data_IF_068067339134
#
_entry.id   IF_068067339134
#
_cell.length_a   1.000
_cell.length_b   1.000
_cell.length_c   1.000
_cell.angle_alpha   90.00
_cell.angle_beta   90.00
_cell.angle_gamma   90.00
#
_symmetry.space_group_name_H-M   'P 1'
#
loop_
_entity.id
_entity.type
_entity.pdbx_description
1 polymer ?
#
# COMPACT_ATOMS: atom_id res chain seq x y z
N UNK A 1 -7.83 -68.00 4.47
CA UNK A 1 -6.61 -67.21 4.15
C UNK A 1 -6.85 -66.36 3.15
N UNK A 2 -7.53 -65.45 4.15
CA UNK A 2 -8.14 -63.70 2.57
C UNK A 2 -6.99 -62.48 3.60
N UNK A 3 -5.98 -61.69 3.20
CA UNK A 3 -5.14 -61.14 3.49
C UNK A 3 -5.87 -59.76 3.27
N UNK A 4 -6.53 -59.00 3.88
CA UNK A 4 -6.66 -57.52 3.95
C UNK A 4 -5.44 -56.63 3.56
N UNK A 5 -5.55 -56.22 2.39
CA UNK A 5 -4.52 -54.99 2.17
C UNK A 5 -5.11 -53.51 2.61
N UNK A 6 -4.33 -53.23 3.54
CA UNK A 6 -4.87 -51.67 4.40
C UNK A 6 -3.91 -50.61 3.19
N UNK A 7 -4.64 -49.61 2.25
CA UNK A 7 -3.89 -48.78 2.28
C UNK A 7 -3.73 -47.17 3.07
N UNK A 8 -2.74 -47.34 3.44
CA UNK A 8 -2.29 -46.16 4.08
C UNK A 8 -2.12 -45.24 3.09
N UNK A 9 -2.84 -44.54 3.30
CA UNK A 9 -2.60 -42.90 2.67
C UNK A 9 -1.12 -41.79 2.90
N UNK A 10 -0.23 -42.22 2.57
CA UNK A 10 1.09 -41.10 2.66
C UNK A 10 0.32 -39.71 2.97
N UNK A 11 0.38 -39.41 4.35
CA UNK A 11 0.41 -37.91 4.39
C UNK A 11 1.58 -37.21 4.00
N UNK A 12 1.69 -36.41 2.85
CA UNK A 12 2.70 -35.57 2.14
C UNK A 12 3.18 -34.80 3.45
N UNK A 13 4.38 -35.24 4.31
CA UNK A 13 5.28 -34.25 4.88
C UNK A 13 5.53 -33.11 3.72
N UNK A 14 4.66 -31.62 3.78
CA UNK A 14 5.26 -30.44 3.50
C UNK A 14 6.50 -30.21 4.13
N UNK A 15 7.86 -30.02 3.82
CA UNK A 15 8.88 -29.32 4.56
C UNK A 15 8.24 -27.98 4.78
N UNK A 16 9.01 -27.77 5.98
CA UNK A 16 8.90 -26.34 6.73
C UNK A 16 9.18 -25.23 6.05
N UNK A 17 8.30 -24.23 5.51
CA UNK A 17 8.52 -23.12 4.71
C UNK A 17 9.82 -22.32 5.22
N UNK A 18 11.03 -22.20 4.96
CA UNK A 18 11.90 -21.38 5.20
C UNK A 18 11.43 -20.09 5.49
N UNK A 19 11.52 -19.62 6.76
CA UNK A 19 11.75 -18.16 7.48
C UNK A 19 12.40 -17.35 6.49
N UNK A 20 11.91 -16.68 5.50
CA UNK A 20 12.43 -15.74 4.78
C UNK A 20 12.24 -14.57 4.85
N UNK A 21 13.06 -13.75 6.03
CA UNK A 21 13.19 -12.02 6.61
C UNK A 21 12.26 -11.57 5.45
N UNK A 22 11.58 -10.87 5.31
CA UNK A 22 11.36 -10.11 4.30
C UNK A 22 11.06 -8.56 5.27
N UNK A 23 12.74 -8.14 4.60
CA UNK A 23 12.80 -6.47 5.51
C UNK A 23 11.87 -5.58 4.27
N UNK A 24 10.76 -4.80 5.14
CA UNK A 24 10.46 -3.50 5.07
C UNK A 24 11.59 -2.33 5.04
N UNK A 25 11.78 -1.66 3.94
CA UNK A 25 11.57 -0.34 4.13
C UNK A 25 11.80 0.92 2.97
N UNK A 26 11.66 1.96 3.83
CA UNK A 26 11.06 3.09 3.61
C UNK A 26 12.17 4.05 2.74
N UNK A 27 11.83 3.98 1.25
CA UNK A 27 13.23 4.97 0.34
C UNK A 27 12.87 7.34 0.89
N UNK A 28 14.06 7.16 0.45
CA UNK A 28 13.97 8.96 0.47
C UNK A 28 13.01 9.63 0.22
N UNK A 29 12.09 9.24 -1.05
CA UNK A 29 11.00 9.62 -1.45
C UNK A 29 10.05 8.99 -0.81
N UNK A 30 9.57 8.19 0.45
CA UNK A 30 9.11 7.72 1.24
C UNK A 30 8.06 6.36 0.63
N UNK A 31 8.66 5.59 -0.61
CA UNK A 31 8.22 4.14 -0.67
C UNK A 31 8.46 3.42 0.28
N UNK A 32 7.46 2.51 0.08
CA UNK A 32 7.66 1.07 0.93
C UNK A 32 8.36 0.06 0.08
N UNK A 33 9.72 -0.88 0.53
CA UNK A 33 9.95 -1.69 -0.62
C UNK A 33 10.19 -2.65 0.36
N UNK A 34 10.00 -3.91 -0.29
CA UNK A 34 10.09 -5.09 0.41
C UNK A 34 11.00 -6.14 0.22
N UNK A 35 11.91 -6.71 0.70
CA UNK A 35 12.99 -7.12 0.06
C UNK A 35 13.66 -8.58 1.27
N UNK A 36 13.72 -9.71 0.78
CA UNK A 36 13.93 -10.82 1.15
C UNK A 36 15.54 -10.93 1.02
N UNK A 37 16.46 -9.76 0.80
CA UNK A 37 17.33 -9.92 0.84
C UNK A 37 18.15 -8.62 1.43
N UNK A 38 19.15 -8.76 2.10
CA UNK A 38 20.24 -7.32 3.10
C UNK A 38 20.62 -6.57 1.78
N UNK A 39 20.44 -5.76 1.32
CA UNK A 39 21.15 -4.92 -0.16
C UNK A 39 22.41 -4.07 1.09
N UNK A 40 23.34 -4.61 0.76
CA UNK A 40 24.45 -3.92 1.89
C UNK A 40 24.95 -2.90 1.36
N UNK A 41 24.92 -2.24 0.14
CA UNK A 41 25.85 -1.28 -0.72
C UNK A 41 24.68 -0.13 -1.75
N UNK A 42 25.12 1.13 -1.30
CA UNK A 42 25.04 2.07 -1.47
C UNK A 42 23.76 3.28 -1.08
N UNK A 43 24.33 4.17 -0.41
CA UNK A 43 24.03 5.40 -0.12
C UNK A 43 22.47 5.25 0.84
N UNK A 44 22.78 4.60 1.80
CA UNK A 44 21.38 4.37 2.38
C UNK A 44 21.84 3.64 3.81
N UNK A 45 21.27 4.29 4.87
CA UNK A 45 21.99 4.39 6.04
C UNK A 45 20.97 3.21 6.60
N UNK A 46 22.04 2.22 7.38
CA UNK A 46 21.30 0.62 8.16
C UNK A 46 20.41 1.12 9.08
N UNK A 47 20.72 2.39 9.67
CA UNK A 47 19.55 2.32 11.06
C UNK A 47 17.95 2.44 10.01
N UNK A 48 17.80 2.44 8.95
CA UNK A 48 16.56 2.81 8.64
C UNK A 48 15.93 1.17 8.38
N UNK A 49 17.05 0.03 8.56
CA UNK A 49 16.06 -1.59 8.43
C UNK A 49 15.55 -1.88 10.41
N UNK A 50 14.26 -1.48 9.74
CA UNK A 50 13.12 -2.10 10.84
C UNK A 50 12.93 -3.43 10.81
N UNK A 51 14.31 -4.23 11.59
CA UNK A 51 13.89 -6.05 11.60
C UNK A 51 12.28 -6.15 11.86
N UNK A 52 11.46 -5.43 12.03
CA UNK A 52 9.96 -5.38 12.97
C UNK A 52 8.85 -5.80 12.21
N UNK A 53 9.22 -5.76 10.97
CA UNK A 53 7.45 -6.24 10.17
C UNK A 53 7.86 -6.43 8.80
N UNK A 54 7.93 -7.89 8.87
CA UNK A 54 7.62 -8.69 8.09
C UNK A 54 6.31 -8.64 7.44
N UNK A 55 6.58 -8.10 6.23
CA UNK A 55 4.85 -7.58 5.78
C UNK A 55 4.18 -9.22 5.12
N UNK A 56 4.27 -9.89 6.07
CA UNK A 56 3.74 -11.51 5.89
C UNK A 56 2.08 -11.21 4.81
N UNK A 57 1.93 -10.04 4.89
CA UNK A 57 0.48 -10.14 3.82
C UNK A 57 0.24 -9.40 2.81
N UNK A 58 1.49 -9.32 2.65
CA UNK A 58 2.10 -8.30 1.51
C UNK A 58 2.47 -9.13 -0.08
N UNK A 59 3.17 -8.25 -0.83
CA UNK A 59 3.74 -9.45 -1.95
C UNK A 59 5.24 -9.80 -1.18
N UNK A 60 5.16 -11.20 -1.90
CA UNK A 60 6.36 -12.30 -1.68
C UNK A 60 6.71 -12.90 -2.67
N UNK A 61 7.78 -13.21 -2.94
CA UNK A 61 8.98 -14.19 -3.91
C UNK A 61 9.13 -16.09 -2.98
N UNK A 62 8.56 -16.59 -4.33
CA UNK A 62 8.86 -17.79 -3.89
C UNK A 62 10.42 -18.44 -5.07
N UNK A 63 11.03 -19.04 -4.82
CA UNK A 63 12.06 -19.36 -5.45
C UNK A 63 12.55 -20.70 -5.78
N UNK A 64 12.39 -21.48 -6.65
CA UNK A 64 11.51 -23.38 -6.33
C UNK A 64 13.44 -23.78 -7.38
N UNK A 65 14.52 -24.28 -6.54
CA UNK A 65 15.60 -25.02 -7.22
C UNK A 65 15.76 -26.01 -7.85
N UNK A 66 16.07 -26.53 -9.25
CA UNK A 66 15.85 -27.52 -9.61
C UNK A 66 17.22 -27.51 -10.20
N UNK A 67 17.33 -29.05 -11.03
CA UNK A 67 18.67 -29.46 -11.65
C UNK A 67 18.72 -28.49 -13.10
N UNK A 68 17.40 -27.92 -13.88
CA UNK A 68 17.74 -27.52 -14.94
C UNK A 68 17.28 -26.58 -14.58
N UNK A 69 17.35 -25.61 -13.43
CA UNK A 69 16.96 -23.82 -13.02
C UNK A 69 16.14 -23.66 -12.00
N UNK A 70 16.40 -22.45 -11.89
CA UNK A 70 15.59 -21.89 -10.49
C UNK A 70 14.39 -20.92 -11.10
N UNK A 71 13.39 -21.61 -10.30
CA UNK A 71 12.13 -20.94 -10.76
C UNK A 71 11.22 -19.60 -9.83
N UNK A 72 10.78 -18.75 -10.35
CA UNK A 72 10.52 -17.47 -9.77
C UNK A 72 8.95 -17.04 -9.90
N UNK A 73 8.32 -17.49 -8.71
CA UNK A 73 6.88 -17.54 -7.86
C UNK A 73 6.57 -15.85 -7.90
N UNK A 74 5.74 -15.49 -7.64
CA UNK A 74 5.39 -14.18 -6.72
C UNK A 74 3.51 -14.15 -6.29
N UNK A 75 3.51 -14.06 -4.94
CA UNK A 75 2.36 -14.78 -4.43
C UNK A 75 1.84 -13.10 -3.85
N UNK A 76 1.15 -12.15 -4.77
CA UNK A 76 0.30 -11.56 -3.88
C UNK A 76 -0.87 -11.63 -3.15
N UNK A 77 -0.50 -11.19 -1.61
CA UNK A 77 -1.42 -11.65 -0.24
C UNK A 77 -2.84 -10.67 -0.34
N UNK A 78 -1.70 -9.62 -0.64
CA UNK A 78 -3.22 -8.36 -1.07
C UNK A 78 -4.69 -8.73 -1.55
N UNK A 79 -5.48 -7.94 -1.41
CA UNK A 79 -6.86 -7.54 -2.03
C UNK A 79 -7.31 -7.05 -2.76
N UNK A 80 -5.87 -6.38 -3.15
CA UNK A 80 -5.68 -5.29 -4.24
C UNK A 80 -4.83 -5.70 -5.45
N UNK A 81 -4.75 -5.32 -6.51
CA UNK A 81 -3.16 -5.04 -7.68
C UNK A 81 -2.26 -4.60 -6.86
N UNK A 82 -1.23 -5.29 -7.15
CA UNK A 82 0.41 -4.92 -6.99
C UNK A 82 0.87 -4.58 -8.20
N UNK A 83 2.35 -3.72 -8.13
CA UNK A 83 3.51 -3.70 -9.38
C UNK A 83 4.14 -4.45 -8.64
N UNK A 84 5.18 -5.52 -8.97
CA UNK A 84 6.49 -6.16 -8.65
C UNK A 84 7.29 -5.64 -9.42
N UNK A 85 8.88 -5.35 -8.95
CA UNK A 85 10.02 -5.03 -9.51
C UNK A 85 11.09 -5.89 -9.27
N UNK A 86 11.66 -6.80 -9.92
CA UNK A 86 12.81 -7.52 -9.47
C UNK A 86 14.41 -6.72 -9.88
N UNK A 87 15.20 -7.12 -9.58
CA UNK A 87 16.93 -6.48 -9.67
C UNK A 87 17.11 -7.87 -9.00
N UNK A 88 18.99 -7.84 -9.95
CA UNK A 88 19.67 -9.01 -10.42
C UNK A 88 21.22 -8.24 -9.64
N UNK A 89 21.40 -8.02 -8.88
CA UNK A 89 22.31 -6.71 -8.54
C UNK A 89 23.99 -7.80 -8.78
N UNK A 90 24.08 -8.89 -8.61
CA UNK A 90 24.91 -10.00 -8.58
C UNK A 90 24.49 -11.25 -10.36
N UNK A 91 25.47 -10.82 -10.77
CA UNK A 91 24.95 -12.03 -11.90
C UNK A 91 26.21 -12.59 -12.46
N UNK A 92 26.63 -13.75 -12.03
CA UNK A 92 28.01 -14.36 -13.27
C UNK A 92 27.07 -16.13 -13.55
N UNK A 93 27.33 -15.85 -15.05
CA UNK A 93 26.97 -17.29 -15.87
C UNK A 93 25.72 -17.50 -15.82
N UNK A 94 24.35 -16.45 -15.27
CA UNK A 94 23.13 -16.62 -15.13
C UNK A 94 22.33 -15.84 -16.48
N UNK A 95 21.13 -16.30 -17.29
CA UNK A 95 20.37 -15.73 -18.15
C UNK A 95 19.40 -15.79 -17.42
N UNK A 96 19.07 -14.00 -17.59
CA UNK A 96 17.74 -13.81 -17.16
C UNK A 96 16.77 -13.15 -17.98
N UNK A 97 15.59 -14.18 -17.85
CA UNK A 97 14.36 -13.13 -18.99
C UNK A 97 14.08 -12.20 -18.79
N UNK A 98 14.17 -10.99 -19.32
CA UNK A 98 13.88 -9.82 -20.02
C UNK A 98 12.76 -9.57 -19.20
N UNK A 99 11.52 -10.03 -19.22
CA UNK A 99 10.57 -9.75 -18.71
C UNK A 99 10.40 -9.83 -17.13
N UNK A 100 11.33 -10.61 -16.42
CA UNK A 100 11.49 -10.61 -15.40
C UNK A 100 12.50 -8.84 -14.98
N UNK A 101 12.98 -8.03 -15.54
CA UNK A 101 13.55 -7.16 -15.67
C UNK A 101 12.57 -5.92 -15.59
N UNK A 102 11.43 -5.91 -16.29
CA UNK A 102 10.28 -5.31 -16.34
C UNK A 102 9.48 -4.99 -14.95
N UNK A 103 8.46 -4.59 -14.82
CA UNK A 103 7.04 -4.08 -13.54
C UNK A 103 6.28 -5.34 -13.92
N UNK A 104 6.26 -6.07 -13.28
CA UNK A 104 4.85 -7.01 -13.33
C UNK A 104 3.50 -6.74 -12.66
N UNK A 105 2.57 -6.73 -13.27
CA UNK A 105 1.15 -6.77 -12.51
C UNK A 105 0.73 -7.98 -11.47
N UNK A 106 0.61 -7.76 -10.88
CA UNK A 106 -0.22 -8.75 -9.73
C UNK A 106 -1.62 -8.46 -9.69
N UNK A 107 -2.19 -9.68 -9.92
CA UNK A 107 -3.83 -9.44 -9.11
C UNK A 107 -4.20 -9.63 -8.05
N UNK A 108 -5.27 -9.48 -7.20
CA UNK A 108 -5.18 -9.58 -6.20
C UNK A 108 -5.38 -10.77 -5.42
N UNK A 109 -4.72 -11.31 -4.64
CA UNK A 109 -4.84 -12.70 -4.66
C UNK A 109 -4.22 -13.87 -5.50
N UNK A 110 -3.52 -13.20 -6.54
CA UNK A 110 -2.87 -14.19 -7.02
C UNK A 110 -1.32 -14.60 -7.04
N UNK A 111 -0.95 -15.90 -7.05
CA UNK A 111 0.47 -16.23 -7.69
C UNK A 111 0.50 -16.52 -9.15
N UNK A 112 1.60 -15.76 -9.25
CA UNK A 112 2.50 -15.76 -10.88
C UNK A 112 3.85 -16.48 -10.73
N UNK A 113 3.83 -17.22 -11.53
CA UNK A 113 4.69 -17.50 -12.28
C UNK A 113 5.76 -16.23 -13.18
N UNK A 114 6.62 -15.94 -12.43
CA UNK A 114 7.58 -15.05 -12.90
C UNK A 114 8.80 -15.13 -14.08
N UNK A 115 9.11 -16.46 -13.72
CA UNK A 115 10.30 -16.58 -14.92
C UNK A 115 11.11 -17.74 -14.43
N UNK A 116 12.18 -18.51 -15.58
CA UNK A 116 13.24 -19.05 -14.87
C UNK A 116 14.62 -18.67 -15.13
N UNK A 117 15.19 -18.62 -14.31
CA UNK A 117 16.58 -18.77 -14.57
C UNK A 117 17.55 -20.17 -14.63
N UNK A 118 18.47 -19.48 -15.98
CA UNK A 118 19.53 -20.63 -16.13
C UNK A 118 20.84 -20.52 -16.40
N UNK A 119 21.70 -21.12 -16.18
CA UNK A 119 23.01 -20.99 -16.70
C UNK A 119 23.26 -20.58 -18.29
N UNK A 120 24.02 -19.37 -18.05
CA UNK A 120 23.98 -19.02 -19.76
C UNK A 120 25.45 -19.87 -20.34
N UNK A 121 26.09 -20.56 -19.44
CA UNK A 121 26.97 -21.68 -20.45
C UNK A 121 27.11 -22.76 -19.44
N UNK A 122 27.53 -24.01 -19.83
CA UNK A 122 27.86 -25.11 -18.67
C UNK A 122 28.86 -24.71 -17.76
N UNK A 123 28.49 -25.21 -16.46
CA UNK A 123 29.26 -24.88 -15.18
C UNK A 123 28.18 -24.36 -14.30
N UNK A 124 29.92 -23.88 -13.34
CA UNK A 124 29.01 -22.90 -11.96
C UNK A 124 28.07 -21.97 -12.48
N UNK A 125 27.24 -21.17 -11.87
CA UNK A 125 26.45 -20.04 -11.66
C UNK A 125 26.06 -19.30 -10.93
N UNK A 126 25.58 -18.09 -10.66
CA UNK A 126 25.23 -17.41 -8.93
C UNK A 126 24.77 -15.93 -9.16
N UNK A 127 23.51 -15.73 -9.04
CA UNK A 127 22.84 -14.72 -8.51
C UNK A 127 22.64 -14.25 -7.37
N UNK A 128 22.46 -12.92 -7.24
CA UNK A 128 21.92 -12.31 -6.15
C UNK A 128 20.49 -11.71 -6.98
N UNK A 129 19.61 -11.50 -5.82
CA UNK A 129 18.07 -10.88 -6.61
C UNK A 129 17.50 -10.15 -5.35
N UNK A 130 17.05 -8.94 -5.31
CA UNK A 130 16.00 -8.11 -4.81
C UNK A 130 14.59 -7.48 -5.32
N UNK A 131 13.99 -7.50 -4.20
CA UNK A 131 12.40 -6.93 -5.69
C UNK A 131 11.75 -5.78 -4.18
N UNK A 132 10.81 -5.42 -4.86
CA UNK A 132 10.13 -4.03 -4.57
C UNK A 132 8.54 -3.76 -5.40
N UNK A 133 7.73 -3.83 -4.41
CA UNK A 133 6.17 -3.46 -4.69
C UNK A 133 5.65 -2.28 -4.14
N UNK A 134 4.49 -1.92 -5.43
CA UNK A 134 3.78 -0.71 -5.31
C UNK A 134 2.29 -1.18 -5.00
N UNK A 135 1.62 -1.35 -3.75
CA UNK A 135 0.09 -1.95 -3.41
C UNK A 135 -0.79 -0.31 -4.66
N UNK A 136 -1.57 -1.00 -5.38
CA UNK A 136 -3.12 -0.41 -6.14
C UNK A 136 -2.11 -0.53 -7.74
N UNK A 137 -3.69 -0.41 -8.73
CA UNK A 137 -3.39 -0.53 -9.99
C UNK A 137 -2.50 0.39 -10.51
N UNK A 138 -1.43 0.11 -11.77
CA UNK A 138 -0.71 1.27 -11.78
C UNK A 138 -1.40 2.43 -12.89
N UNK A 139 -1.46 3.25 -12.13
CA UNK A 139 -2.25 4.70 -13.49
C UNK A 139 -1.02 5.64 -13.89
N UNK A 140 -1.50 6.25 -14.86
CA UNK A 140 -1.12 7.47 -14.90
C UNK A 140 -1.61 8.29 -14.37
N UNK A 141 -0.59 9.72 -14.66
CA UNK A 141 -1.22 10.66 -13.79
C UNK A 141 -2.28 11.47 -14.70
N UNK A 142 -1.69 11.35 -15.90
CA UNK A 142 -2.58 12.06 -17.02
C UNK A 142 -3.49 11.59 -17.36
N UNK A 143 -4.20 10.29 -16.83
CA UNK A 143 -5.72 9.90 -17.24
C UNK A 143 -6.66 10.56 -16.19
N UNK A 144 -6.16 11.62 -14.85
CA UNK A 144 -6.78 12.52 -14.20
C UNK A 144 -7.09 13.97 -14.61
N UNK A 145 -6.63 14.49 -15.16
CA UNK A 145 -6.26 15.63 -15.81
C UNK A 145 -7.04 16.06 -16.91
N UNK A 146 -7.59 14.45 -17.43
CA UNK A 146 -8.80 15.31 -18.49
C UNK A 146 -10.34 15.42 -18.16
N UNK A 147 -10.47 16.52 -18.36
CA UNK A 147 -12.47 16.28 -18.04
C UNK A 147 -12.87 15.84 -19.15
N UNK A 148 -13.85 15.04 -18.49
CA UNK A 148 -15.05 14.12 -19.47
C UNK A 148 -14.52 12.23 -19.52
N UNK A 149 -13.30 11.97 -19.46
CA UNK A 149 -13.49 10.75 -19.22
C UNK A 149 -13.33 9.52 -18.27
N UNK A 150 -15.39 9.51 -17.97
CA UNK A 150 -15.26 8.34 -16.94
C UNK A 150 -16.92 8.23 -17.16
N UNK A 151 -17.36 7.22 -17.65
CA UNK A 151 -18.49 6.40 -18.21
C UNK A 151 -19.32 7.00 -17.39
N UNK A 152 -20.12 7.90 -17.72
CA UNK A 152 -21.20 9.13 -17.23
C UNK A 152 -22.38 8.07 -16.46
N UNK A 153 -22.24 7.57 -15.34
CA UNK A 153 -23.39 7.54 -14.86
C UNK A 153 -23.99 8.57 -13.95
N UNK A 154 -25.46 8.95 -14.59
CA UNK A 154 -26.31 9.88 -14.36
C UNK A 154 -25.79 10.68 -12.41
N UNK A 155 -25.48 12.00 -11.98
CA UNK A 155 -25.54 12.23 -11.30
C UNK A 155 -26.66 13.65 -11.55
N UNK A 156 -27.22 13.95 -10.32
CA UNK A 156 -27.93 14.68 -10.04
C UNK A 156 -27.42 16.73 -10.32
N UNK A 157 -27.58 17.64 -11.14
CA UNK A 157 -27.40 18.92 -11.45
C UNK A 157 -27.59 19.49 -10.59
N UNK A 158 -25.92 19.85 -10.21
CA UNK A 158 -25.58 21.46 -8.99
C UNK A 158 -24.39 21.88 -8.73
N UNK A 159 -23.52 22.53 -9.37
CA UNK A 159 -22.68 23.39 -8.93
C UNK A 159 -21.30 22.78 -9.13
N UNK A 160 -20.61 22.44 -9.79
CA UNK A 160 -19.20 22.03 -9.75
C UNK A 160 -18.22 23.65 -10.34
N UNK A 161 -17.66 24.06 -9.31
CA UNK A 161 -16.86 24.96 -9.29
C UNK A 161 -15.28 25.11 -10.10
N UNK A 162 -14.98 25.45 -11.06
CA UNK A 162 -13.96 25.04 -12.04
C UNK A 162 -12.37 25.00 -11.02
N UNK A 163 -12.16 24.29 -10.31
CA UNK A 163 -11.01 24.72 -9.88
C UNK A 163 -10.20 23.21 -10.82
N UNK A 164 -8.67 23.62 -10.66
CA UNK A 164 -7.87 21.87 -11.78
C UNK A 164 -8.28 20.51 -11.28
N UNK A 165 -8.96 19.92 -11.80
CA UNK A 165 -8.33 18.50 -11.71
C UNK A 165 -8.47 17.36 -10.54
N UNK A 166 -9.24 17.64 -9.33
CA UNK A 166 -9.61 16.61 -8.16
C UNK A 166 -10.82 15.84 -8.21
N UNK A 167 -10.64 14.67 -7.93
CA UNK A 167 -11.54 14.20 -7.61
C UNK A 167 -12.60 14.56 -6.45
N UNK A 168 -13.88 14.76 -6.50
CA UNK A 168 -15.07 15.14 -5.16
C UNK A 168 -15.43 14.18 -4.59
N UNK A 169 -14.83 13.94 -3.14
CA UNK A 169 -15.19 12.93 -1.60
C UNK A 169 -16.27 13.19 -1.56
N UNK A 170 -16.59 12.20 -0.46
CA UNK A 170 -17.76 12.65 1.09
C UNK A 170 -16.50 12.72 1.96
N UNK A 171 -17.11 13.66 3.17
CA UNK A 171 -16.67 13.87 4.11
C UNK A 171 -15.73 12.53 4.97
N UNK A 172 -14.38 12.54 5.40
CA UNK A 172 -14.15 11.57 6.35
C UNK A 172 -14.60 11.38 7.72
N UNK A 173 -15.05 12.47 8.03
CA UNK A 173 -16.04 12.86 9.71
C UNK A 173 -16.59 13.84 9.22
N UNK A 174 -17.95 13.35 10.16
CA UNK A 174 -19.51 14.32 10.47
C UNK A 174 -18.80 15.42 11.41
N UNK A 175 -19.27 16.32 10.97
CA UNK A 175 -19.10 17.53 11.82
C UNK A 175 -17.97 18.52 11.83
N UNK A 176 -17.85 19.72 12.24
CA UNK A 176 -16.51 21.04 12.23
C UNK A 176 -15.59 20.64 12.60
N UNK A 177 -14.85 20.18 11.84
CA UNK A 177 -13.31 20.48 12.60
C UNK A 177 -12.31 20.90 12.19
N UNK A 178 -11.04 21.70 12.75
CA UNK A 178 -10.31 22.80 11.84
C UNK A 178 -9.25 21.15 10.97
N UNK A 179 -8.90 21.95 9.80
CA UNK A 179 -8.03 21.52 9.13
C UNK A 179 -6.35 22.29 10.03
N UNK A 180 -5.79 21.42 10.45
CA UNK A 180 -4.20 21.54 11.14
C UNK A 180 -3.25 21.83 10.04
N UNK A 181 -3.43 20.75 8.71
CA UNK A 181 -2.58 21.19 8.09
C UNK A 181 -3.01 20.78 6.08
N UNK A 182 -2.44 21.27 5.40
CA UNK A 182 -3.38 20.78 4.18
C UNK A 182 -2.40 20.49 3.16
N UNK A 183 -2.63 20.03 2.02
CA UNK A 183 -1.71 20.00 0.66
C UNK A 183 -0.43 21.02 0.83
N UNK A 184 0.22 20.53 0.21
CA UNK A 184 1.80 21.00 0.17
C UNK A 184 2.77 21.85 1.43
N UNK A 185 1.67 21.15 2.80
CA UNK A 185 2.60 21.84 3.86
C UNK A 185 3.84 21.20 4.55
N UNK A 186 4.60 21.94 4.96
CA UNK A 186 6.07 21.73 5.03
C UNK A 186 6.70 20.70 6.00
N UNK A 187 5.48 20.27 6.98
CA UNK A 187 6.31 19.44 8.42
C UNK A 187 5.97 17.78 7.26
N UNK A 188 4.91 17.36 7.03
CA UNK A 188 4.76 15.75 6.67
C UNK A 188 4.10 15.94 5.28
N UNK A 189 3.57 17.10 4.48
CA UNK A 189 2.95 17.13 3.08
C UNK A 189 3.80 17.10 2.16
N UNK A 190 5.37 17.26 1.79
CA UNK A 190 5.76 17.43 0.97
C UNK A 190 6.71 16.52 0.21
N UNK A 191 6.15 15.44 0.54
CA UNK A 191 6.48 14.00 -0.09
C UNK A 191 5.77 13.44 -1.01
N UNK A 192 5.92 12.51 -2.01
CA UNK A 192 4.99 12.82 -3.42
C UNK A 192 3.79 11.82 -2.48
N UNK A 193 3.67 10.62 -1.81
CA UNK A 193 2.69 10.22 -1.28
C UNK A 193 1.89 10.81 -0.08
N UNK A 194 1.95 12.25 0.60
CA UNK A 194 0.89 13.20 1.41
C UNK A 194 1.51 14.19 0.85
N UNK A 195 1.80 14.45 -0.59
CA UNK A 195 1.79 16.51 -1.11
C UNK A 195 0.50 16.74 -1.13
N UNK A 196 -0.59 15.84 -1.48
CA UNK A 196 -1.89 16.16 -0.99
C UNK A 196 -2.81 15.61 0.17
N UNK A 197 -2.22 15.42 0.66
CA UNK A 197 -2.69 14.66 2.14
C UNK A 197 -3.53 15.89 2.85
N UNK A 198 -4.32 15.64 4.11
CA UNK A 198 -5.00 16.42 4.68
C UNK A 198 -4.61 15.89 6.20
N UNK A 199 -4.14 16.81 7.19
CA UNK A 199 -4.63 16.76 8.49
C UNK A 199 -5.75 17.85 8.94
N UNK A 200 -6.81 16.53 9.68
CA UNK A 200 -8.04 17.51 10.80
C UNK A 200 -8.03 16.92 11.93
N UNK A 201 -7.84 17.67 12.67
CA UNK A 201 -7.66 18.03 14.03
C UNK A 201 -9.03 17.68 15.02
N UNK A 202 -8.44 16.71 15.19
CA UNK A 202 -10.08 15.48 15.97
C UNK A 202 -9.38 14.78 17.40
N UNK A 203 -10.58 14.74 17.99
CA UNK A 203 -10.28 13.95 19.31
C UNK A 203 -10.07 12.68 18.72
N UNK A 204 -9.57 12.11 19.79
CA UNK A 204 -9.24 10.83 19.82
C UNK A 204 -10.93 9.77 19.79
N UNK A 205 -10.90 8.35 18.72
CA UNK A 205 -12.27 8.26 19.12
C UNK A 205 -13.67 9.03 18.13
N UNK A 206 -12.86 10.05 17.58
CA UNK A 206 -14.62 10.57 16.65
C UNK A 206 -14.40 9.49 15.19
N UNK A 207 -15.49 9.18 15.34
CA UNK A 207 -16.08 8.23 13.90
C UNK A 207 -15.18 8.76 12.58
N UNK A 208 -14.74 7.84 12.12
CA UNK A 208 -14.53 8.08 10.42
C UNK A 208 -15.14 7.48 9.45
N UNK A 209 -15.52 7.70 8.70
CA UNK A 209 -16.52 7.15 7.05
C UNK A 209 -15.39 7.27 5.99
N UNK A 210 -15.90 5.96 5.49
CA UNK A 210 -15.53 5.98 3.87
C UNK A 210 -15.50 7.03 2.87
N UNK A 211 -15.23 7.78 2.44
CA UNK A 211 -15.47 8.98 1.44
C UNK A 211 -16.35 8.53 0.65
N UNK A 212 -15.42 7.27 -0.05
CA UNK A 212 -16.03 6.71 -1.23
C UNK A 212 -16.62 5.40 -1.21
N UNK A 213 -17.19 4.33 -2.17
CA UNK A 213 -17.33 2.86 -2.05
C UNK A 213 -15.72 2.47 -2.45
N UNK A 214 -15.44 0.76 -1.76
CA UNK A 214 -13.98 0.98 -1.96
C UNK A 214 -13.83 -0.98 -1.55
N UNK A 215 -12.53 -1.59 -1.69
CA UNK A 215 -12.47 -2.65 -1.06
C UNK A 215 -11.44 -2.21 0.15
N UNK A 216 -11.24 -2.97 1.69
CA UNK A 216 -10.53 -2.53 2.12
C UNK A 216 -9.26 -3.65 1.78
N UNK A 217 -8.07 -2.97 1.23
CA UNK A 217 -7.09 -3.38 0.25
C UNK A 217 -5.64 -3.72 2.00
N UNK A 218 -5.97 -2.69 2.95
CA UNK A 218 -4.91 -2.83 4.01
C UNK A 218 -5.42 -2.49 5.35
N UNK A 219 -4.90 -2.89 6.98
CA UNK A 219 -5.78 -2.52 7.52
C UNK A 219 -4.60 -2.74 8.59
N UNK A 220 -3.74 -2.02 9.58
CA UNK A 220 -3.12 -1.81 10.69
C UNK A 220 -3.74 -1.20 12.11
N UNK A 221 -3.79 -2.12 12.88
CA UNK A 221 -4.96 -1.58 13.79
C UNK A 221 -3.94 -2.28 15.10
N UNK A 222 -2.98 -2.51 15.74
CA UNK A 222 -2.39 -3.48 16.76
C UNK A 222 -1.54 -2.15 17.34
N UNK A 223 -0.90 -1.04 16.51
CA UNK A 223 -0.03 -0.23 17.57
C UNK A 223 -0.40 0.66 18.67
N UNK A 224 0.17 0.92 19.52
CA UNK A 224 -0.31 2.14 20.33
C UNK A 224 0.37 2.89 20.68
N UNK A 225 0.39 4.51 21.11
CA UNK A 225 0.52 5.50 21.44
C UNK A 225 1.28 6.30 20.35
N UNK A 226 1.71 7.32 20.36
CA UNK A 226 2.56 7.94 19.47
C UNK A 226 3.29 9.69 19.99
N UNK A 227 3.87 10.11 18.91
CA UNK A 227 4.57 11.34 19.11
C UNK A 227 5.80 11.25 18.26
N UNK A 228 6.47 12.45 18.13
CA UNK A 228 7.58 13.02 17.36
C UNK A 228 8.92 12.08 17.77
N UNK A 229 8.71 11.36 18.63
CA UNK A 229 10.03 10.16 18.46
C UNK A 229 9.97 9.42 17.32
N UNK A 230 11.60 8.96 16.88
CA UNK A 230 11.97 7.66 15.67
C UNK A 230 11.42 6.71 15.93
N UNK A 231 10.68 6.35 17.24
CA UNK A 231 10.37 5.06 17.94
C UNK A 231 8.77 4.69 17.32
N UNK A 232 8.04 6.21 17.19
CA UNK A 232 7.24 5.73 16.76
C UNK A 232 6.90 6.14 14.87
N UNK A 233 7.74 6.01 14.32
CA UNK A 233 7.81 6.28 12.87
C UNK A 233 7.00 5.01 12.17
N UNK A 234 7.32 3.95 12.18
CA UNK A 234 6.95 2.44 12.31
C UNK A 234 5.31 2.44 13.02
N UNK A 235 4.77 2.82 13.82
CA UNK A 235 3.73 2.54 14.67
C UNK A 235 2.57 2.88 14.06
N UNK A 236 2.26 3.52 13.11
CA UNK A 236 1.40 4.47 12.62
C UNK A 236 -0.50 3.06 12.31
N UNK A 237 -1.08 3.44 12.87
CA UNK A 237 -2.45 2.45 12.55
C UNK A 237 -3.04 3.33 11.56
N UNK A 238 -3.58 2.06 10.31
CA UNK A 238 -4.04 2.85 9.01
C UNK A 238 -5.48 2.07 8.56
N UNK A 239 -5.95 2.86 7.85
CA UNK A 239 -6.75 2.00 6.92
C UNK A 239 -6.54 2.19 5.34
N UNK A 240 -6.88 1.41 4.24
CA UNK A 240 -6.70 1.90 3.28
C UNK A 240 -7.80 0.74 2.41
N UNK A 241 -8.68 2.01 1.56
CA UNK A 241 -9.63 2.02 0.68
C UNK A 241 -9.19 1.61 -0.60
N UNK A 242 -9.36 0.28 -1.41
CA UNK A 242 -8.84 0.57 -2.72
C UNK A 242 -10.44 1.21 -3.47
N UNK A 243 -10.35 1.98 -4.07
CA UNK A 243 -11.32 2.53 -4.91
C UNK A 243 -11.73 2.06 -6.62
N UNK A 244 -13.12 1.59 -7.10
CA UNK A 244 -12.97 1.13 -8.41
C UNK A 244 -12.72 1.67 -9.60
N UNK A 245 -11.89 3.30 -9.48
CA UNK A 245 -11.64 4.10 -10.48
C UNK A 245 -9.37 3.48 -10.24
N UNK A 246 -9.20 2.57 -9.37
CA UNK A 246 -7.50 2.93 -8.83
C UNK A 246 -7.09 3.22 -7.88
N UNK A 247 -8.25 4.49 -7.84
CA UNK A 247 -7.67 5.41 -6.53
C UNK A 247 -7.41 4.67 -5.20
N UNK A 248 -6.91 4.63 -4.62
CA UNK A 248 -6.82 4.76 -3.09
C UNK A 248 -7.25 5.35 -1.83
N UNK A 249 -7.47 5.76 -1.07
CA UNK A 249 -8.02 6.68 0.45
C UNK A 249 -7.02 5.67 1.04
N UNK A 250 -6.25 6.80 2.19
CA UNK A 250 -5.55 6.12 2.94
C UNK A 250 -6.23 6.96 4.14
N UNK A 251 -6.60 6.30 5.00
CA UNK A 251 -6.86 6.68 6.93
C UNK A 251 -5.78 6.53 7.68
N UNK A 252 -4.69 7.72 8.33
CA UNK A 252 -3.69 6.86 9.36
C UNK A 252 -3.88 7.83 10.83
N UNK A 253 -3.28 7.21 11.32
CA UNK A 253 -3.50 7.95 13.44
C UNK A 253 -4.52 7.50 13.75
N UNK A 254 -4.83 6.26 13.59
CA UNK A 254 -5.99 5.65 13.91
C UNK A 254 -6.50 5.17 15.03
N UNK A 255 -7.01 4.92 16.02
CA UNK A 255 -7.35 4.54 17.28
C UNK A 255 -7.43 3.03 17.47
N UNK A 256 -6.19 2.27 18.10
CA UNK A 256 -5.90 0.98 18.46
C UNK A 256 -7.31 0.45 18.78
N UNK A 257 -7.28 -0.45 17.58
CA UNK A 257 -8.64 -1.38 18.16
C UNK A 257 -9.54 -0.59 17.58
N UNK A 258 -10.15 0.12 16.50
CA UNK A 258 -11.30 0.79 16.38
C UNK A 258 -11.65 0.45 15.00
N UNK A 259 -10.51 -0.16 13.55
CA UNK A 259 -11.01 -0.59 12.42
C UNK A 259 -12.19 -1.58 12.55
N UNK A 260 -13.60 -1.35 12.17
CA UNK A 260 -14.56 -1.97 12.21
C UNK A 260 -15.14 -2.39 11.04
N UNK A 261 -13.69 -2.79 10.22
CA UNK A 261 -13.72 -3.53 8.87
C UNK A 261 -12.68 -4.42 8.35
N UNK A 262 -13.09 -5.71 7.30
CA UNK A 262 -11.85 -6.27 7.68
C UNK A 262 -10.85 -6.36 5.99
N UNK A 263 -9.89 -6.85 5.56
CA UNK A 263 -9.38 -7.20 4.38
C UNK A 263 -9.89 -7.55 3.78
N UNK A 264 -10.31 -7.35 2.58
CA UNK A 264 -11.14 -7.89 1.30
C UNK A 264 -12.92 -7.38 1.49
N UNK A 265 -13.27 -6.92 2.92
CA UNK A 265 -14.42 -6.70 2.87
C UNK A 265 -14.71 -5.21 1.73
N UNK A 266 -15.97 -5.39 0.76
CA UNK A 266 -16.64 -3.78 0.62
C UNK A 266 -17.08 -3.33 1.34
N UNK A 267 -16.60 -1.83 1.62
CA UNK A 267 -17.46 -0.70 1.69
C UNK A 267 -18.46 0.37 1.07
N UNK A 268 -19.13 0.95 1.38
CA UNK A 268 -19.87 1.85 1.01
C UNK A 268 -19.39 3.29 1.30
N UNK A 269 -19.89 4.51 0.77
CA UNK A 269 -19.68 5.60 0.75
C UNK A 269 -20.36 6.04 2.21
N UNK A 270 -19.67 6.85 3.14
CA UNK A 270 -20.42 7.25 4.34
C UNK A 270 -20.82 5.84 5.35
N UNK A 271 -20.07 4.96 5.11
CA UNK A 271 -20.14 3.44 6.17
C UNK A 271 -18.92 3.94 7.12
N UNK A 272 -19.25 3.67 8.25
CA UNK A 272 -18.68 4.29 9.40
C UNK A 272 -17.51 3.14 9.69
N UNK A 273 -16.07 3.54 9.45
CA UNK A 273 -14.97 2.31 9.14
C UNK A 273 -13.65 2.39 10.27
N UNK A 274 -13.48 3.05 10.77
CA UNK A 274 -12.54 3.66 12.06
C UNK A 274 -12.91 4.16 12.96
N UNK A 275 -11.83 5.02 14.14
CA UNK A 275 -12.38 6.06 14.05
C UNK A 275 -10.60 6.67 14.66
N UNK A 276 -11.00 8.53 14.74
CA UNK A 276 -9.26 9.11 14.24
C UNK A 276 -8.83 8.94 15.83
N UNK A 277 -7.28 8.75 15.90
CA UNK A 277 -6.76 8.43 17.23
C UNK A 277 -5.18 9.36 17.15
N UNK A 278 -4.58 8.95 17.29
CA UNK A 278 -3.13 9.60 17.10
C UNK A 278 -2.21 8.10 17.60
N UNK A 279 -2.08 7.55 16.99
CA UNK A 279 -0.92 6.25 16.66
C UNK A 279 0.40 6.40 15.87
N UNK A 280 1.14 6.51 16.06
CA UNK A 280 2.32 6.42 15.22
C UNK A 280 3.34 7.98 14.98
N UNK A 281 3.77 8.26 14.52
CA UNK A 281 4.68 9.18 14.34
C UNK A 281 3.75 10.61 13.87
N UNK A 282 2.98 11.47 15.06
CA UNK A 282 2.16 12.38 15.09
C UNK A 282 2.15 13.26 15.99
N UNK A 283 1.77 14.37 16.16
CA UNK A 283 2.06 15.59 16.91
C UNK A 283 1.33 15.60 18.41
N UNK A 284 -0.14 14.93 17.77
CA UNK A 284 -1.81 15.05 18.69
C UNK A 284 -2.33 14.36 17.94
N UNK A 285 -3.49 14.41 18.66
CA UNK A 285 -4.99 14.00 17.97
C UNK A 285 -5.08 14.40 16.63
N UNK A 286 -5.07 13.92 15.21
CA UNK A 286 -6.16 14.16 14.31
C UNK A 286 -6.07 12.91 13.26
N UNK A 287 -6.79 13.18 12.20
CA UNK A 287 -6.69 12.21 10.56
C UNK A 287 -5.86 12.48 10.04
N UNK A 288 -4.78 12.13 9.54
CA UNK A 288 -4.18 12.36 8.46
C UNK A 288 -4.50 11.22 7.34
N UNK A 289 -5.29 12.33 6.56
CA UNK A 289 -6.11 11.72 5.25
C UNK A 289 -5.55 11.98 3.78
N UNK A 290 -5.62 10.96 2.98
CA UNK A 290 -4.62 11.48 1.44
C UNK A 290 -5.65 10.38 0.34
N UNK A 291 -5.47 11.07 -0.61
CA UNK A 291 -5.68 10.18 -1.97
C UNK A 291 -4.72 9.75 -2.55
N UNK A 292 -4.53 8.51 -2.83
CA UNK A 292 -3.03 7.91 -3.39
C UNK A 292 -3.64 7.02 -4.89
N UNK A 293 -2.12 7.32 -5.59
CA UNK A 293 -2.39 6.29 -7.04
C UNK A 293 -0.96 5.61 -6.62
N UNK A 294 -0.84 4.35 -7.55
CA UNK A 294 0.26 3.94 -7.85
C UNK A 294 0.64 4.40 -9.31
N UNK A 295 1.89 5.03 -9.36
CA UNK A 295 2.40 5.30 -10.49
C UNK A 295 3.46 4.43 -11.30
N UNK A 296 3.58 3.81 -10.79
CA UNK A 296 4.58 2.87 -11.40
C UNK A 296 6.00 2.88 -11.03
N UNK A 297 6.19 3.75 -10.23
CA UNK A 297 7.15 3.89 -9.53
C UNK A 297 7.37 3.99 -7.58
N UNK A 298 5.81 4.56 -7.23
CA UNK A 298 5.67 4.43 -6.02
C UNK A 298 4.20 5.23 -5.57
N UNK A 299 3.58 5.29 -4.79
CA UNK A 299 2.85 5.95 -4.29
C UNK A 299 2.92 7.43 -4.42
N UNK A 300 1.42 8.18 -4.69
CA UNK A 300 1.31 9.10 -5.34
C UNK A 300 0.16 9.93 -5.02
N UNK A 301 0.35 10.79 -4.03
CA UNK A 301 -1.00 11.41 -3.85
C UNK A 301 -1.45 12.48 -4.58
N UNK A 302 -3.04 12.93 -5.17
CA UNK A 302 -3.46 13.51 -6.02
C UNK A 302 -4.57 14.28 -4.86
N UNK A 303 -4.61 15.35 -5.54
CA UNK A 303 -5.57 16.79 -5.30
C UNK A 303 -7.04 16.41 -5.35
N UNK A 304 -7.49 16.60 -4.19
CA UNK A 304 -8.95 16.63 -3.99
C UNK A 304 -9.91 17.54 -3.86
N UNK A 305 -11.56 17.24 -3.80
CA UNK A 305 -11.86 18.46 -3.05
C UNK A 305 -13.03 17.28 -1.98
N UNK A 306 -13.76 18.43 -1.23
CA UNK A 306 -14.37 17.54 0.21
C UNK A 306 -16.23 18.50 -0.19
N UNK A 307 -16.70 17.54 -0.52
CA UNK A 307 -18.04 18.11 -1.15
C UNK A 307 -18.15 19.28 -1.99
N UNK A 308 -17.23 19.27 -2.61
CA UNK A 308 -17.28 20.39 -3.52
C UNK A 308 -16.18 21.94 -3.20
N UNK A 309 -15.34 21.37 -2.14
CA UNK A 309 -14.57 22.32 -1.25
C UNK A 309 -13.06 21.91 -1.29
N UNK A 310 -12.31 22.97 -1.58
CA UNK A 310 -11.07 22.88 -2.02
C UNK A 310 -10.02 22.78 0.08
N UNK A 311 -9.66 21.31 0.50
CA UNK A 311 -9.50 21.28 1.83
C UNK A 311 -8.06 22.53 2.16
N UNK A 312 -8.15 23.74 2.84
CA UNK A 312 -7.35 24.83 2.91
C UNK A 312 -6.68 24.24 4.61
N UNK A 313 -5.88 25.25 4.71
CA UNK A 313 -5.12 24.38 6.01
C UNK A 313 -5.59 26.09 6.93
N UNK A 314 -6.32 25.75 8.43
CA UNK A 314 -6.60 26.75 8.85
C UNK A 314 -8.28 27.33 8.81
N UNK A 315 -8.24 26.53 7.53
CA UNK A 315 -10.12 26.71 7.61
C UNK A 315 -10.77 25.26 8.41
N UNK A 316 -12.08 26.01 8.44
CA UNK A 316 -13.01 24.59 9.60
C UNK A 316 -14.16 23.49 7.88
N UNK A 317 -13.67 22.80 8.13
CA UNK A 317 -13.69 21.54 7.37
C UNK A 317 -15.09 21.78 7.21
N UNK A 318 -16.14 21.49 6.17
CA UNK A 318 -17.24 22.11 5.97
C UNK A 318 -18.14 22.95 6.22
N UNK A 319 -17.32 24.23 6.92
CA UNK A 319 -17.97 25.42 7.55
C UNK A 319 -18.30 26.12 6.01
N UNK A 320 -19.79 26.01 6.48
CA UNK A 320 -20.96 26.95 5.61
C UNK A 320 -20.42 28.54 6.50
N UNK A 321 -20.59 29.38 5.48
CA UNK A 321 -20.31 30.55 5.94
C UNK A 321 -21.75 30.96 6.52
#
# INVERSE_FOLDING_TARGET
MSALRLYLLALAWLPPMSDANIYRYQDAGGVTHYTDSYMGSLDHQPELWARDEVDEEGVSLRVVEKADGHYFFALNRLFGPATLTLRFPQQDNVLIPHRMLQAIVLAPREEKFIGKLVPALPGEWRYDYGFAYTPGERLLLASFNRPGSHRQLPAPRGLYSSQPGGLDLLSPVAGRYRISQGFNGRFSHNRPANRYALDIALPVGTPLLATRDGVVMDAVDHHSGGGLKQEYRARTNYLRLLHDDGTMSLYAHLHTGSILVKKGQRVTAGQRVAASGNTGFSSGPHLHFALQINNGKGLESIPFTLQGRYPEAGNWLLARD
#
